data_IF_952997177456
#
_entry.id   IF_952997177456
#
_cell.length_a   1.000
_cell.length_b   1.000
_cell.length_c   1.000
_cell.angle_alpha   90.00
_cell.angle_beta   90.00
_cell.angle_gamma   90.00
#
_symmetry.space_group_name_H-M   'P 1'
#
loop_
_entity.id
_entity.type
_entity.pdbx_description
1 polymer ?
#
# COMPACT_ATOMS: atom_id res chain seq x y z
N UNK A 1 -41.75 66.22 36.96
CA UNK A 1 -42.38 64.88 35.68
C UNK A 1 -42.47 65.90 34.63
N UNK A 2 -42.15 64.75 33.58
CA UNK A 2 -42.75 65.66 32.02
C UNK A 2 -42.02 66.58 31.08
N UNK A 3 -41.66 66.48 30.19
CA UNK A 3 -41.13 65.68 29.27
C UNK A 3 -40.52 66.07 27.99
N UNK A 4 -39.38 65.16 27.14
CA UNK A 4 -38.58 66.08 26.73
C UNK A 4 -38.91 65.66 25.13
N UNK A 5 -38.78 67.05 24.05
CA UNK A 5 -39.10 66.96 22.85
C UNK A 5 -38.31 66.10 21.94
N UNK A 6 -39.04 65.50 21.01
CA UNK A 6 -38.65 65.75 19.24
C UNK A 6 -36.87 65.55 18.93
N UNK A 7 -36.60 64.85 17.76
CA UNK A 7 -36.24 64.43 16.77
C UNK A 7 -35.35 63.76 16.53
N UNK A 8 -34.75 63.19 14.80
CA UNK A 8 -33.78 63.30 14.46
C UNK A 8 -33.49 61.12 13.56
N UNK A 9 -34.03 61.68 12.13
CA UNK A 9 -33.54 61.03 11.17
C UNK A 9 -32.17 61.14 10.62
N UNK A 10 -30.95 59.92 10.51
CA UNK A 10 -29.88 60.35 9.94
C UNK A 10 -29.29 58.80 8.83
N UNK A 11 -29.36 58.96 7.84
CA UNK A 11 -28.85 57.83 7.14
C UNK A 11 -27.42 57.99 7.50
N UNK A 12 -26.74 56.89 6.88
CA UNK A 12 -25.86 56.36 6.32
C UNK A 12 -24.96 55.06 6.60
N UNK A 13 -24.48 53.95 5.73
CA UNK A 13 -23.62 54.13 4.54
C UNK A 13 -23.66 52.97 3.80
N UNK A 14 -22.92 52.72 2.37
CA UNK A 14 -22.88 52.20 1.56
C UNK A 14 -20.95 51.59 2.45
N UNK A 15 -20.70 50.51 1.99
CA UNK A 15 -19.26 50.09 1.47
C UNK A 15 -19.09 48.64 0.77
N UNK A 16 -18.40 48.18 -0.19
CA UNK A 16 -18.22 47.43 -0.62
C UNK A 16 -16.89 46.39 -0.39
N UNK A 17 -16.29 45.72 -0.33
CA UNK A 17 -15.28 44.77 -0.66
C UNK A 17 -14.76 44.00 0.84
N UNK A 18 -14.38 42.26 0.57
CA UNK A 18 -12.85 41.78 0.24
C UNK A 18 -13.34 40.37 0.14
N UNK A 19 -13.18 39.65 -1.20
CA UNK A 19 -12.31 38.21 -1.12
C UNK A 19 -11.26 38.23 0.13
N UNK A 20 -11.33 37.10 0.43
CA UNK A 20 -10.09 36.33 1.08
C UNK A 20 -10.48 35.01 0.73
N UNK A 21 -9.65 34.43 0.38
CA UNK A 21 -9.07 32.89 -0.50
C UNK A 21 -8.24 32.38 0.85
N UNK A 22 -8.08 30.90 1.24
CA UNK A 22 -6.92 30.45 1.71
C UNK A 22 -8.36 29.36 3.11
N UNK A 23 -8.14 27.92 2.87
CA UNK A 23 -7.02 26.96 2.73
C UNK A 23 -7.37 25.55 2.55
N UNK A 24 -6.89 24.72 1.72
CA UNK A 24 -7.23 23.70 1.77
C UNK A 24 -6.28 22.33 2.08
N UNK A 25 -6.47 21.76 3.29
CA UNK A 25 -5.61 20.92 3.84
C UNK A 25 -4.67 20.02 2.95
N UNK A 26 -3.35 19.81 3.21
CA UNK A 26 -2.45 19.06 3.00
C UNK A 26 -2.74 17.05 3.20
N UNK A 27 -3.86 16.36 3.70
CA UNK A 27 -4.02 15.35 4.70
C UNK A 27 -4.35 13.92 3.44
N UNK A 28 -4.39 14.16 1.97
CA UNK A 28 -5.25 13.42 1.15
C UNK A 28 -4.30 12.63 0.22
N UNK A 29 -2.87 13.63 0.67
CA UNK A 29 -1.84 12.92 -0.82
C UNK A 29 -0.97 11.96 0.25
N UNK A 30 -0.80 11.67 0.81
CA UNK A 30 -0.28 10.50 1.61
C UNK A 30 -0.67 9.29 1.01
N UNK A 31 -2.04 8.68 1.75
CA UNK A 31 -2.46 7.47 2.02
C UNK A 31 -1.80 6.92 -0.35
N UNK A 32 -1.50 7.80 -0.83
CA UNK A 32 -1.71 6.92 -2.42
C UNK A 32 -0.20 6.69 -2.44
N UNK A 33 0.57 7.52 -2.19
CA UNK A 33 2.59 7.47 -2.47
C UNK A 33 2.65 6.04 -1.94
N UNK A 34 2.51 4.87 -0.58
CA UNK A 34 2.98 4.15 -0.27
C UNK A 34 2.53 2.75 -0.91
N UNK A 35 1.16 2.97 -1.20
CA UNK A 35 0.36 1.79 -2.43
C UNK A 35 1.28 1.96 -3.54
N UNK A 36 1.77 2.51 -4.54
CA UNK A 36 2.15 3.08 -6.05
C UNK A 36 3.84 2.58 -5.70
N UNK A 37 4.75 2.77 -4.11
CA UNK A 37 5.96 2.53 -4.65
C UNK A 37 6.18 1.01 -5.08
N UNK A 38 5.48 0.11 -4.61
CA UNK A 38 5.75 -1.22 -4.48
C UNK A 38 5.48 -1.97 -5.99
N UNK A 39 4.59 -1.39 -6.59
CA UNK A 39 4.45 -1.85 -8.17
C UNK A 39 5.23 -0.87 -9.42
N UNK A 40 5.68 0.05 -9.38
CA UNK A 40 6.52 0.77 -10.23
C UNK A 40 8.03 0.81 -11.12
N UNK A 41 8.52 -0.11 -10.35
CA UNK A 41 10.07 -0.34 -10.63
C UNK A 41 9.94 -1.40 -11.77
N UNK A 42 9.45 -0.87 -13.13
CA UNK A 42 10.12 -1.75 -14.37
C UNK A 42 9.05 -1.74 -15.47
N UNK A 43 8.43 -0.67 -16.35
CA UNK A 43 8.06 -0.56 -17.75
C UNK A 43 8.34 0.94 -18.19
N UNK A 44 9.31 0.87 -18.37
CA UNK A 44 9.96 1.66 -20.02
C UNK A 44 10.03 0.42 -21.05
N UNK A 45 9.34 1.02 -22.27
CA UNK A 45 9.86 0.63 -23.59
C UNK A 45 9.18 -0.42 -24.68
N UNK A 46 9.37 -0.29 -25.49
CA UNK A 46 8.84 -0.85 -26.99
C UNK A 46 7.85 -1.88 -27.14
N UNK A 47 6.34 -1.21 -27.55
CA UNK A 47 5.48 -1.66 -28.17
C UNK A 47 5.15 -0.29 -29.09
N UNK A 48 6.04 -0.59 -30.26
CA UNK A 48 5.06 0.13 -32.30
C UNK A 48 6.13 0.04 -32.53
N UNK A 49 6.46 -1.06 -33.60
CA UNK A 49 6.57 -0.79 -35.03
C UNK A 49 6.91 -1.43 -35.97
N UNK A 50 6.46 -1.38 -37.44
CA UNK A 50 6.30 -2.06 -38.41
C UNK A 50 6.13 -3.54 -38.52
N UNK A 51 4.68 -3.25 -39.88
CA UNK A 51 4.88 -4.95 -40.31
C UNK A 51 5.84 -4.70 -41.73
N UNK A 52 6.23 -6.22 -41.95
CA UNK A 52 7.47 -5.80 -43.25
C UNK A 52 7.42 -7.71 -43.94
N UNK A 53 6.80 -7.54 -44.55
CA UNK A 53 6.91 -9.37 -45.15
C UNK A 53 8.45 -9.39 -45.78
N UNK A 54 8.83 -10.95 -45.51
CA UNK A 54 9.91 -11.79 -46.21
C UNK A 54 9.62 -12.62 -46.44
N UNK A 55 9.68 -12.92 -48.13
CA UNK A 55 9.83 -14.12 -49.26
C UNK A 55 10.82 -15.53 -48.44
N UNK A 56 10.35 -16.36 -48.96
CA UNK A 56 11.68 -18.01 -48.83
C UNK A 56 12.92 -18.04 -49.56
N UNK A 57 13.94 -18.25 -48.79
CA UNK A 57 14.83 -18.91 -49.58
C UNK A 57 15.89 -19.68 -48.23
N UNK A 58 16.13 -21.34 -48.62
CA UNK A 58 16.93 -22.28 -47.52
C UNK A 58 18.19 -21.99 -47.79
N UNK A 59 18.18 -22.34 -46.34
CA UNK A 59 19.98 -22.68 -45.89
C UNK A 59 19.77 -24.14 -44.77
N UNK A 60 20.89 -24.89 -44.57
CA UNK A 60 21.11 -26.34 -44.14
C UNK A 60 21.12 -26.07 -42.91
N UNK A 61 21.27 -27.32 -42.36
CA UNK A 61 21.30 -27.75 -41.16
C UNK A 61 22.59 -27.97 -40.59
N UNK A 62 23.33 -27.17 -39.76
CA UNK A 62 24.27 -26.76 -38.90
C UNK A 62 24.52 -27.42 -37.86
N UNK A 63 24.75 -28.72 -37.55
CA UNK A 63 25.02 -29.38 -36.19
C UNK A 63 25.66 -28.38 -35.08
N UNK A 64 24.73 -28.16 -34.21
CA UNK A 64 25.12 -27.38 -32.92
C UNK A 64 25.25 -27.84 -31.89
N UNK A 65 25.74 -28.65 -30.74
CA UNK A 65 26.09 -29.25 -29.50
C UNK A 65 25.05 -28.80 -29.14
N UNK A 66 24.40 -29.95 -28.07
CA UNK A 66 23.16 -29.79 -27.42
C UNK A 66 23.18 -28.20 -26.18
N UNK A 67 22.49 -27.52 -26.77
CA UNK A 67 22.27 -26.15 -26.03
C UNK A 67 21.39 -27.15 -24.28
N UNK A 68 22.40 -27.06 -23.56
CA UNK A 68 21.38 -27.07 -22.15
C UNK A 68 20.53 -26.06 -22.06
N UNK A 69 19.78 -25.99 -22.39
CA UNK A 69 18.14 -25.36 -22.15
C UNK A 69 18.66 -24.85 -20.90
N UNK A 70 18.86 -24.27 -20.01
CA UNK A 70 18.92 -23.22 -18.77
C UNK A 70 17.65 -22.69 -19.16
N UNK A 71 16.58 -23.66 -18.92
CA UNK A 71 15.27 -23.32 -18.98
C UNK A 71 15.50 -22.68 -17.54
N UNK A 72 15.27 -21.05 -17.52
CA UNK A 72 15.41 -20.17 -16.32
C UNK A 72 13.72 -20.90 -15.72
N UNK A 73 13.60 -21.68 -15.07
CA UNK A 73 12.66 -21.67 -13.66
C UNK A 73 13.13 -20.22 -13.08
N UNK A 74 12.63 -19.30 -13.52
CA UNK A 74 12.01 -18.49 -12.40
C UNK A 74 11.34 -19.54 -11.66
N UNK A 75 11.92 -19.74 -10.30
CA UNK A 75 11.60 -20.14 -9.26
C UNK A 75 10.32 -19.68 -8.78
N UNK A 76 10.05 -19.78 -8.68
CA UNK A 76 8.25 -19.32 -8.43
C UNK A 76 8.49 -19.27 -6.78
N UNK A 77 9.27 -18.51 -6.25
CA UNK A 77 9.66 -18.45 -5.08
C UNK A 77 8.71 -17.56 -4.10
N UNK A 78 8.00 -18.47 -3.23
CA UNK A 78 7.31 -17.87 -2.32
C UNK A 78 8.17 -16.36 -1.59
N UNK A 79 6.53 -15.59 -1.56
CA UNK A 79 7.33 -14.09 -1.13
C UNK A 79 7.09 -13.63 0.45
N UNK A 80 7.82 -13.88 1.34
CA UNK A 80 7.63 -13.32 2.37
C UNK A 80 8.04 -11.86 2.92
N UNK A 81 7.09 -11.47 3.56
CA UNK A 81 6.81 -9.76 3.96
C UNK A 81 6.94 -9.46 5.71
N UNK A 82 8.12 -8.99 5.92
CA UNK A 82 8.07 -8.17 7.46
C UNK A 82 7.36 -7.11 7.46
N UNK A 83 6.60 -6.94 7.78
CA UNK A 83 5.65 -5.37 8.13
C UNK A 83 5.69 -5.23 9.53
N UNK A 84 6.34 -3.99 10.18
CA UNK A 84 6.42 -3.58 11.51
C UNK A 84 5.94 -2.37 11.55
N UNK A 85 5.39 -2.17 12.73
CA UNK A 85 4.48 -0.75 13.07
C UNK A 85 4.42 -0.92 14.09
N UNK A 86 4.66 0.75 14.98
CA UNK A 86 5.12 1.10 15.79
C UNK A 86 3.37 1.90 16.28
N UNK A 87 2.64 1.48 17.19
CA UNK A 87 1.64 2.36 17.96
C UNK A 87 2.42 3.86 18.81
N UNK A 88 1.09 4.56 18.61
CA UNK A 88 1.48 5.88 19.48
C UNK A 88 1.42 5.47 20.89
N UNK A 89 2.14 5.87 21.62
CA UNK A 89 1.77 5.50 23.26
C UNK A 89 0.32 5.84 24.17
N UNK A 90 -0.19 4.38 24.44
CA UNK A 90 -1.48 4.91 24.76
C UNK A 90 -2.65 3.98 24.13
N UNK A 91 -2.47 3.50 22.39
CA UNK A 91 -3.11 3.43 21.85
C UNK A 91 -2.86 1.71 21.32
N UNK A 92 -2.43 1.17 21.78
CA UNK A 92 -1.29 -0.12 21.62
C UNK A 92 -2.62 -1.49 21.80
N UNK A 93 -3.41 -0.72 22.40
CA UNK A 93 -4.59 -2.45 22.40
C UNK A 93 -5.37 -1.75 21.17
N UNK A 94 -5.75 -0.38 20.53
CA UNK A 94 -6.51 -0.04 19.46
C UNK A 94 -6.22 -0.94 18.31
N UNK A 95 -4.76 -0.53 18.55
CA UNK A 95 -3.74 -1.18 17.57
C UNK A 95 -3.91 -2.43 16.69
N UNK A 96 -3.78 -3.50 18.28
CA UNK A 96 -3.67 -4.78 18.13
C UNK A 96 -5.03 -5.25 18.04
N UNK A 97 -5.99 -4.60 18.35
CA UNK A 97 -7.41 -5.00 17.64
C UNK A 97 -7.59 -4.88 16.24
N UNK A 98 -7.47 -3.46 15.94
CA UNK A 98 -7.27 -3.58 14.15
C UNK A 98 -6.47 -4.53 13.15
N UNK A 99 -5.32 -4.97 13.91
CA UNK A 99 -4.70 -5.84 13.31
C UNK A 99 -5.07 -6.98 13.45
N UNK A 100 -5.51 -7.74 14.58
CA UNK A 100 -6.49 -9.00 14.51
C UNK A 100 -7.73 -9.19 14.38
N UNK A 101 -8.21 -8.09 13.82
CA UNK A 101 -9.62 -7.82 13.05
C UNK A 101 -8.96 -8.33 11.68
N UNK A 102 -7.67 -7.59 10.80
CA UNK A 102 -7.87 -7.51 9.38
C UNK A 102 -7.28 -9.29 9.39
N UNK A 103 -6.48 -9.94 10.56
CA UNK A 103 -5.92 -11.34 9.94
C UNK A 103 -7.17 -12.14 10.13
N UNK A 104 -8.80 -11.81 10.05
CA UNK A 104 -9.56 -12.72 10.09
C UNK A 104 -10.19 -12.26 8.44
N UNK A 105 -10.16 -11.15 8.25
CA UNK A 105 -10.59 -11.18 6.99
C UNK A 105 -9.48 -11.92 5.78
N UNK A 106 -7.75 -11.49 6.10
CA UNK A 106 -6.98 -12.04 4.99
C UNK A 106 -7.27 -13.68 4.91
N UNK A 107 -7.54 -14.31 6.21
CA UNK A 107 -7.42 -15.72 5.83
C UNK A 107 -8.74 -16.37 4.81
N UNK A 108 -9.27 -15.47 4.21
CA UNK A 108 -10.25 -16.04 3.12
C UNK A 108 -9.20 -15.44 1.58
N UNK A 109 -8.26 -14.88 1.68
CA UNK A 109 -7.30 -14.47 0.82
C UNK A 109 -6.70 -15.73 -0.27
N UNK A 110 -7.11 -15.97 -1.64
CA UNK A 110 -5.99 -16.83 -1.67
C UNK A 110 -4.74 -17.24 -2.54
N UNK A 111 -4.04 -17.84 -1.88
CA UNK A 111 -2.19 -17.41 -1.72
C UNK A 111 -1.52 -16.86 -0.87
N UNK A 112 -2.59 -16.44 0.23
CA UNK A 112 -1.73 -16.27 1.35
C UNK A 112 -1.46 -17.51 2.34
N UNK A 113 -0.64 -17.94 2.50
CA UNK A 113 -0.10 -18.96 3.00
C UNK A 113 0.31 -18.91 4.56
N UNK A 114 0.57 -17.19 4.98
CA UNK A 114 0.62 -17.42 6.08
C UNK A 114 0.19 -15.63 6.44
N UNK A 115 -0.23 -15.62 7.47
CA UNK A 115 -0.33 -14.15 8.37
C UNK A 115 -0.55 -13.89 9.28
N UNK A 116 0.69 -13.56 10.17
CA UNK A 116 0.96 -13.59 11.78
C UNK A 116 1.43 -12.40 12.12
N UNK A 117 0.17 -12.06 13.00
CA UNK A 117 0.66 -11.07 14.09
C UNK A 117 0.92 -11.63 14.99
N UNK A 118 2.29 -10.25 15.52
CA UNK A 118 3.40 -10.53 16.67
C UNK A 118 3.31 -9.14 17.20
N UNK A 119 3.94 -8.84 18.53
CA UNK A 119 3.83 -7.86 19.36
C UNK A 119 4.73 -7.93 19.77
N UNK A 120 6.20 -7.14 19.85
CA UNK A 120 7.55 -7.25 20.50
C UNK A 120 7.60 -7.48 21.98
N UNK A 121 7.97 -8.71 22.66
CA UNK A 121 8.37 -8.58 23.67
C UNK A 121 9.35 -7.49 24.77
N UNK A 122 9.91 -6.58 23.94
CA UNK A 122 10.67 -5.49 25.26
C UNK A 122 9.53 -4.03 24.61
N UNK A 123 9.07 -4.06 23.85
CA UNK A 123 8.12 -2.97 23.24
C UNK A 123 7.02 -3.19 22.66
N UNK A 124 6.19 -2.89 23.71
CA UNK A 124 4.76 -3.04 23.67
C UNK A 124 4.00 -2.18 23.00
N UNK A 125 4.50 -1.36 22.32
CA UNK A 125 3.91 -0.43 21.12
C UNK A 125 4.38 -1.43 19.74
N UNK A 126 5.28 -2.13 19.75
CA UNK A 126 5.93 -2.41 18.56
C UNK A 126 5.18 -3.71 18.10
N UNK A 127 4.52 -3.84 17.11
CA UNK A 127 4.31 -4.77 16.22
C UNK A 127 4.96 -5.72 14.78
N UNK A 128 4.76 -6.55 14.41
CA UNK A 128 5.37 -7.05 13.72
C UNK A 128 4.25 -8.11 13.10
N UNK A 129 3.47 -8.12 10.97
CA UNK A 129 2.97 -8.97 10.48
C UNK A 129 4.22 -9.47 9.75
N UNK A 130 3.95 -10.59 10.09
CA UNK A 130 4.46 -11.70 9.16
C UNK A 130 3.82 -12.71 8.00
N UNK A 131 3.90 -12.37 6.60
CA UNK A 131 3.22 -12.55 6.23
C UNK A 131 3.42 -13.32 5.03
N UNK A 132 3.50 -14.52 4.51
CA UNK A 132 3.97 -15.24 3.39
C UNK A 132 3.03 -15.50 2.45
N UNK A 133 3.27 -14.94 0.88
CA UNK A 133 2.15 -15.56 -0.49
C UNK A 133 2.59 -16.55 -1.16
N UNK A 134 2.08 -17.10 -1.88
CA UNK A 134 2.66 -18.24 -2.66
C UNK A 134 3.01 -17.75 -3.73
N UNK A 135 2.96 -16.34 -4.27
CA UNK A 135 3.35 -15.91 -5.12
C UNK A 135 3.44 -13.80 -5.32
N UNK A 136 3.63 -12.97 -6.48
CA UNK A 136 3.57 -11.93 -6.98
C UNK A 136 1.89 -11.57 -7.25
N UNK A 137 1.35 -12.41 -7.64
CA UNK A 137 -0.21 -11.84 -7.75
C UNK A 137 -0.67 -12.04 -6.77
N UNK A 138 -0.53 -12.85 -5.17
CA UNK A 138 -1.49 -13.19 -4.01
C UNK A 138 -1.12 -11.55 -3.23
N UNK A 139 0.59 -11.62 -3.56
CA UNK A 139 0.64 -10.33 -2.66
C UNK A 139 0.07 -9.03 -3.10
N UNK A 140 -0.13 -8.88 -4.42
CA UNK A 140 -0.49 -7.95 -5.21
C UNK A 140 -2.38 -7.51 -4.86
N UNK A 141 -2.45 -8.84 -5.06
CA UNK A 141 -4.55 -8.92 -4.56
C UNK A 141 -4.15 -8.30 -3.27
N UNK A 142 -3.89 -9.45 -1.76
CA UNK A 142 -3.44 -8.73 -0.54
C UNK A 142 -3.70 -7.07 -0.80
N UNK A 143 -3.07 -6.57 -0.94
CA UNK A 143 -2.37 -5.07 -0.80
C UNK A 143 -3.56 -4.24 -1.43
N UNK A 144 -4.50 -4.74 -2.93
CA UNK A 144 -5.42 -4.21 -3.42
C UNK A 144 -6.60 -4.54 -3.02
N UNK A 145 -7.17 -5.19 -1.55
CA UNK A 145 -8.51 -5.98 -0.95
C UNK A 145 -9.02 -4.43 -0.48
N UNK A 146 -10.21 -4.66 -0.13
CA UNK A 146 -11.08 -3.40 0.38
C UNK A 146 -10.70 -3.45 1.86
N UNK A 147 -10.41 -4.72 2.66
CA UNK A 147 -10.04 -4.37 3.94
C UNK A 147 -8.54 -4.59 4.25
N UNK A 148 -7.65 -5.17 3.26
CA UNK A 148 -6.47 -3.85 3.38
C UNK A 148 -6.84 -2.25 3.59
N UNK A 149 -7.35 -1.70 2.94
CA UNK A 149 -7.43 -0.33 2.70
C UNK A 149 -8.09 -0.07 3.92
N UNK A 150 -9.42 -0.28 4.46
CA UNK A 150 -9.97 -0.05 5.41
C UNK A 150 -9.18 -0.48 7.00
N UNK A 151 -8.03 -1.20 7.25
CA UNK A 151 -7.23 -1.88 7.77
C UNK A 151 -6.34 -0.39 8.16
N UNK A 152 -5.74 0.18 7.07
CA UNK A 152 -4.70 1.39 6.84
C UNK A 152 -5.67 2.49 6.89
N UNK A 153 -6.51 2.49 6.67
CA UNK A 153 -7.32 3.81 7.29
C UNK A 153 -7.60 3.77 8.90
N UNK A 154 -7.94 2.71 9.24
CA UNK A 154 -7.89 2.51 10.94
C UNK A 154 -6.72 2.75 11.80
N UNK A 155 -5.27 2.12 11.13
CA UNK A 155 -4.10 1.91 11.64
C UNK A 155 -3.56 3.45 11.79
N UNK A 156 -3.48 4.01 10.60
CA UNK A 156 -3.07 5.33 9.72
C UNK A 156 -2.94 6.46 10.99
N UNK A 157 -3.95 6.34 12.19
CA UNK A 157 -3.98 7.87 13.19
C UNK A 157 -3.21 7.05 14.07
N UNK A 158 -3.01 6.01 14.63
CA UNK A 158 -2.60 5.31 15.60
C UNK A 158 -1.10 5.27 15.38
N UNK A 159 -0.44 5.28 14.31
CA UNK A 159 1.07 5.38 13.80
C UNK A 159 2.01 5.88 14.36
N UNK A 160 2.94 5.54 15.32
CA UNK A 160 4.58 6.17 15.79
C UNK A 160 5.55 6.42 14.31
N UNK A 161 5.37 7.49 13.54
CA UNK A 161 5.80 7.26 12.41
C UNK A 161 5.63 6.08 11.15
N UNK A 162 6.43 5.84 10.09
CA UNK A 162 6.04 4.96 8.97
C UNK A 162 6.26 3.88 9.53
N UNK A 163 5.22 2.83 9.06
CA UNK A 163 5.90 1.29 8.57
C UNK A 163 6.57 1.23 7.96
N UNK A 164 7.54 0.23 8.16
CA UNK A 164 8.36 -0.32 7.40
C UNK A 164 8.45 -1.53 7.10
N UNK A 165 7.93 -1.91 5.84
CA UNK A 165 8.19 -3.17 5.15
C UNK A 165 9.57 -3.22 4.31
N UNK A 166 9.69 -4.78 4.70
CA UNK A 166 10.76 -5.93 3.67
C UNK A 166 10.33 -6.97 3.07
N UNK A 167 10.47 -7.29 1.76
CA UNK A 167 10.27 -8.49 1.05
C UNK A 167 10.91 -9.03 0.67
N UNK A 168 11.37 -10.59 1.09
CA UNK A 168 12.40 -11.60 1.10
C UNK A 168 11.84 -12.50 -0.02
N UNK A 169 12.62 -13.19 -0.94
CA UNK A 169 12.64 -14.37 -1.25
C UNK A 169 12.96 -15.87 -0.50
N UNK A 170 12.00 -16.59 -0.21
CA UNK A 170 11.90 -17.99 0.85
C UNK A 170 12.67 -18.49 -0.11
N UNK A 171 13.72 -19.31 0.54
CA UNK A 171 14.82 -20.16 -0.30
C UNK A 171 14.18 -21.76 0.52
N UNK A 172 14.44 -21.74 2.20
CA UNK A 172 13.62 -23.28 2.44
C UNK A 172 12.95 -22.57 3.60
N UNK A 173 11.78 -23.71 3.94
CA UNK A 173 11.20 -24.01 5.05
C UNK A 173 10.95 -25.21 5.94
N UNK A 174 10.42 -25.05 6.99
CA UNK A 174 10.07 -26.38 7.76
C UNK A 174 8.61 -26.44 6.86
N UNK A 175 8.16 -27.27 6.61
CA UNK A 175 6.63 -26.91 6.46
C UNK A 175 5.88 -27.81 7.47
N UNK A 176 4.83 -27.39 7.49
CA UNK A 176 3.69 -28.36 8.07
C UNK A 176 3.92 -28.55 9.79
N UNK A 177 4.64 -27.62 10.47
CA UNK A 177 4.98 -27.61 12.16
C UNK A 177 4.50 -25.87 12.49
N UNK A 178 3.54 -26.28 13.18
CA UNK A 178 3.01 -25.13 13.86
C UNK A 178 3.00 -25.58 15.71
#
# INVERSE_FOLDING_TARGET
MRKAALSGHALSANATTVLTAESRSSGERCAAGLANRVLQTSSTDLCSLEQGAVSHSRLKPGSGQGAHTITSREEELMITVIAVMKAKKGTEQEMEQALRDVVKDVAGEEGTLAYVLNRAKKDPQKFLMYEKYRDKEALNHHGSTPHFAAMFQKIAPLLDGDPSIEIFEELTSIEGKR
#
